data_IF_327580872304
#
_entry.id   IF_327580872304
#
_cell.length_a   1.000
_cell.length_b   1.000
_cell.length_c   1.000
_cell.angle_alpha   90.00
_cell.angle_beta   90.00
_cell.angle_gamma   90.00
#
_symmetry.space_group_name_H-M   'P 1'
#
loop_
_entity.id
_entity.type
_entity.pdbx_description
1 polymer ?
#
# COMPACT_ATOMS: atom_id res chain seq x y z
N UNK A 1 5.64 41.00 27.32
CA UNK A 1 4.03 41.21 26.64
C UNK A 1 3.66 39.74 27.92
N UNK A 2 2.46 40.15 28.71
CA UNK A 2 2.24 38.81 29.43
C UNK A 2 0.95 38.84 28.94
N UNK A 3 1.00 37.44 28.37
CA UNK A 3 -0.55 36.75 27.92
C UNK A 3 -0.62 36.32 29.25
N UNK A 4 -1.82 36.42 30.49
CA UNK A 4 -2.87 35.37 31.19
C UNK A 4 -3.63 34.71 30.28
N UNK A 5 -3.70 33.28 30.10
CA UNK A 5 -4.63 32.43 29.55
C UNK A 5 -5.70 32.12 31.16
N UNK A 6 -6.94 32.35 31.12
CA UNK A 6 -7.75 31.90 32.07
C UNK A 6 -8.07 30.98 31.78
N UNK A 7 -8.43 30.18 33.18
CA UNK A 7 -9.43 28.84 32.88
C UNK A 7 -10.29 28.54 32.19
N UNK A 8 -10.84 27.53 31.60
CA UNK A 8 -12.62 26.58 32.32
C UNK A 8 -12.31 25.72 32.55
N UNK A 9 -12.64 24.99 33.66
CA UNK A 9 -12.58 23.73 34.67
C UNK A 9 -14.33 23.44 33.76
N UNK A 10 -14.43 22.28 33.52
CA UNK A 10 -15.51 20.81 33.66
C UNK A 10 -15.49 19.95 34.19
N UNK A 11 -15.98 19.52 35.96
CA UNK A 11 -15.43 18.44 35.66
C UNK A 11 -16.59 18.09 35.64
N UNK A 12 -16.60 16.55 34.83
CA UNK A 12 -17.47 15.50 34.24
C UNK A 12 -17.88 14.70 35.23
N UNK A 13 -18.59 14.16 35.60
CA UNK A 13 -19.24 13.41 37.06
C UNK A 13 -18.91 12.38 36.08
N UNK A 14 -18.15 11.15 37.01
CA UNK A 14 -17.81 9.79 36.80
C UNK A 14 -18.70 8.52 37.66
N UNK A 15 -19.99 7.96 36.83
CA UNK A 15 -20.64 6.69 38.08
C UNK A 15 -19.93 5.80 38.23
N UNK A 16 -19.95 5.28 39.08
CA UNK A 16 -19.39 3.57 39.58
C UNK A 16 -19.83 2.65 38.81
N UNK A 17 -18.28 2.07 38.27
CA UNK A 17 -18.38 0.74 38.33
C UNK A 17 -19.21 -0.59 39.00
N UNK A 18 -19.90 -0.93 38.76
CA UNK A 18 -20.98 -2.00 39.07
C UNK A 18 -20.71 -3.33 38.60
N UNK A 19 -20.02 -4.44 39.55
CA UNK A 19 -19.49 -5.82 39.06
C UNK A 19 -20.45 -6.49 38.15
N UNK A 20 -19.70 -6.74 37.29
CA UNK A 20 -20.16 -7.93 35.88
C UNK A 20 -19.61 -9.17 36.48
N UNK A 21 -20.01 -10.60 36.60
CA UNK A 21 -19.94 -11.73 37.34
C UNK A 21 -19.53 -12.30 36.12
N UNK A 22 -18.31 -12.82 36.00
CA UNK A 22 -17.61 -13.35 34.57
C UNK A 22 -17.84 -15.09 35.18
N UNK A 23 -19.26 -15.89 34.34
CA UNK A 23 -18.97 -17.16 34.42
C UNK A 23 -18.31 -17.80 32.92
N UNK A 24 -17.31 -18.57 34.27
CA UNK A 24 -16.18 -19.22 32.87
C UNK A 24 -17.22 -20.36 32.44
N UNK A 25 -17.53 -19.97 31.17
CA UNK A 25 -17.69 -21.25 29.83
C UNK A 25 -16.49 -22.28 29.58
N UNK A 26 -16.27 -23.14 29.87
CA UNK A 26 -15.32 -23.85 29.30
C UNK A 26 -15.91 -24.44 28.37
N UNK A 27 -15.24 -24.10 26.66
CA UNK A 27 -15.28 -24.81 25.48
C UNK A 27 -14.11 -25.49 25.35
N UNK A 28 -14.55 -26.54 25.09
CA UNK A 28 -13.45 -27.63 24.90
C UNK A 28 -13.87 -27.84 23.12
N UNK A 29 -12.74 -28.86 22.64
CA UNK A 29 -12.24 -29.26 21.68
C UNK A 29 -12.94 -28.51 19.95
N UNK A 30 -11.78 -28.47 19.14
CA UNK A 30 -11.07 -29.03 17.78
C UNK A 30 -11.62 -28.16 16.94
N UNK A 31 -10.82 -27.87 16.36
CA UNK A 31 -11.04 -27.10 14.69
C UNK A 31 -9.13 -27.33 14.66
N UNK A 32 -8.89 -28.24 13.73
CA UNK A 32 -7.44 -28.42 13.02
C UNK A 32 -6.91 -26.75 12.50
N UNK A 33 -6.22 -26.47 12.07
CA UNK A 33 -5.67 -24.75 11.14
C UNK A 33 -5.83 -26.03 9.98
N UNK A 34 -6.96 -25.25 9.29
CA UNK A 34 -7.42 -25.64 7.93
C UNK A 34 -5.66 -25.09 7.38
N UNK A 35 -5.04 -26.23 6.39
CA UNK A 35 -4.12 -26.00 5.55
C UNK A 35 -4.43 -24.78 4.88
N UNK A 36 -3.47 -24.31 4.65
CA UNK A 36 -3.85 -22.90 3.57
C UNK A 36 -3.88 -23.89 2.70
N UNK A 37 -4.70 -23.35 1.21
CA UNK A 37 -4.66 -24.32 0.31
C UNK A 37 -3.92 -23.17 -0.58
N UNK A 38 -2.84 -23.51 -1.10
CA UNK A 38 -2.23 -23.10 -2.32
C UNK A 38 -2.81 -24.10 -3.25
N UNK A 39 -4.25 -23.40 -4.13
CA UNK A 39 -4.87 -23.62 -5.11
C UNK A 39 -3.45 -24.02 -5.93
N UNK A 40 -3.66 -25.28 -7.00
CA UNK A 40 -2.52 -25.18 -8.29
C UNK A 40 -3.10 -24.34 -8.95
N UNK A 41 -1.73 -23.66 -9.39
CA UNK A 41 -1.64 -22.47 -10.56
C UNK A 41 -2.35 -23.17 -12.11
N UNK A 42 -3.40 -22.67 -11.97
CA UNK A 42 -4.11 -22.99 -13.30
C UNK A 42 -3.83 -23.26 -14.38
N UNK A 43 -3.08 -24.06 -15.66
CA UNK A 43 -2.26 -24.19 -16.20
C UNK A 43 -3.31 -23.60 -17.49
N UNK A 44 -3.45 -22.29 -17.69
CA UNK A 44 -3.74 -22.56 -18.96
C UNK A 44 -3.05 -23.03 -20.53
N UNK A 45 -3.61 -24.31 -20.46
CA UNK A 45 -3.31 -25.49 -21.45
C UNK A 45 -2.14 -25.31 -22.16
N UNK A 46 -0.94 -25.56 -22.29
CA UNK A 46 0.38 -25.41 -22.71
C UNK A 46 1.02 -23.92 -22.71
N UNK A 47 0.63 -22.67 -22.34
CA UNK A 47 0.99 -21.72 -21.88
C UNK A 47 2.09 -21.83 -20.48
N UNK A 48 2.76 -20.67 -20.47
CA UNK A 48 3.40 -20.31 -19.11
C UNK A 48 3.98 -18.97 -19.18
N UNK A 49 4.01 -18.14 -18.27
CA UNK A 49 4.67 -16.91 -18.13
C UNK A 49 6.33 -16.52 -18.67
N UNK A 50 5.94 -15.56 -19.53
CA UNK A 50 7.49 -15.58 -19.74
C UNK A 50 8.68 -15.35 -18.59
N UNK A 51 10.15 -15.59 -18.91
CA UNK A 51 10.97 -15.08 -18.37
C UNK A 51 10.78 -13.75 -17.71
N UNK A 52 10.53 -13.60 -16.77
CA UNK A 52 11.09 -11.84 -16.04
C UNK A 52 12.19 -10.83 -16.76
N UNK A 53 12.07 -10.09 -17.14
CA UNK A 53 13.44 -9.35 -17.33
C UNK A 53 14.06 -8.22 -16.07
N UNK A 54 15.06 -9.10 -15.56
CA UNK A 54 15.66 -7.95 -14.68
C UNK A 54 15.48 -6.34 -14.56
N UNK A 55 14.83 -5.65 -13.56
CA UNK A 55 14.98 -4.58 -13.23
C UNK A 55 15.73 -3.58 -14.45
N UNK A 56 15.38 -2.39 -14.51
CA UNK A 56 16.34 -1.35 -15.64
C UNK A 56 17.00 -0.77 -14.85
N UNK A 57 16.94 -0.91 -13.35
CA UNK A 57 17.76 -0.17 -13.06
C UNK A 57 18.65 -1.28 -11.40
N UNK A 58 19.67 -1.87 -11.75
CA UNK A 58 20.35 -2.89 -10.96
C UNK A 58 20.88 -2.03 -9.68
N UNK A 59 20.57 -1.41 -9.59
CA UNK A 59 21.40 -0.23 -8.28
C UNK A 59 20.19 0.26 -7.80
N UNK A 60 18.82 0.46 -8.45
CA UNK A 60 17.81 0.47 -7.24
C UNK A 60 17.93 0.52 -6.41
N UNK A 61 18.26 -0.72 -5.58
CA UNK A 61 18.48 -0.77 -4.14
C UNK A 61 19.10 -0.07 -3.44
N UNK A 62 20.36 0.32 -4.24
CA UNK A 62 21.14 0.64 -3.41
C UNK A 62 20.88 2.43 -3.24
N UNK A 63 20.58 3.16 -3.99
CA UNK A 63 19.74 3.96 -4.34
C UNK A 63 18.69 4.80 -3.14
N UNK A 64 18.01 3.70 -2.76
CA UNK A 64 17.10 3.67 -1.80
C UNK A 64 17.48 3.35 -0.69
N UNK A 65 18.72 3.24 -0.60
CA UNK A 65 19.52 3.10 0.83
C UNK A 65 18.60 2.05 1.94
N UNK A 66 18.55 3.24 3.17
CA UNK A 66 17.46 2.91 4.33
C UNK A 66 16.00 2.47 3.90
N UNK A 67 15.37 2.97 2.59
CA UNK A 67 14.10 2.58 2.69
C UNK A 67 13.79 1.72 1.34
N UNK A 68 14.82 1.22 1.20
CA UNK A 68 15.02 0.09 0.38
C UNK A 68 14.08 -1.32 0.65
N UNK A 69 14.04 -1.76 1.91
CA UNK A 69 13.18 -2.72 2.25
C UNK A 69 11.57 -2.48 2.87
N UNK A 70 11.27 -0.48 2.32
CA UNK A 70 9.89 -0.50 2.26
C UNK A 70 9.47 -0.41 1.71
N UNK A 71 10.41 -0.03 0.49
CA UNK A 71 9.77 -0.08 -1.07
C UNK A 71 9.44 -0.98 -1.55
N UNK A 72 10.63 -1.77 -1.55
CA UNK A 72 10.71 -3.38 -2.29
C UNK A 72 10.09 -4.66 -1.58
N UNK A 73 10.09 -4.55 -0.39
CA UNK A 73 9.45 -5.78 1.05
C UNK A 73 9.98 -7.13 -0.11
N UNK A 74 11.03 -7.07 -0.17
CA UNK A 74 11.65 -7.85 -0.84
C UNK A 74 11.94 -8.28 -2.20
N UNK A 75 10.81 -7.90 -3.05
CA UNK A 75 11.16 -7.61 -4.58
C UNK A 75 12.52 -7.12 -5.03
N UNK A 76 12.55 -7.13 -6.07
CA UNK A 76 13.13 -6.21 -6.95
C UNK A 76 12.97 -4.99 -7.40
N UNK A 77 11.42 -4.69 -7.40
CA UNK A 77 10.88 -3.68 -7.98
C UNK A 77 9.65 -3.72 -7.33
N UNK A 78 9.27 -2.41 -6.79
CA UNK A 78 8.02 -2.08 -6.17
C UNK A 78 7.07 -2.88 -6.65
N UNK A 79 5.67 -3.33 -5.64
CA UNK A 79 5.08 -3.45 -6.31
C UNK A 79 3.94 -2.55 -6.79
N UNK A 80 3.60 -2.43 -7.91
CA UNK A 80 2.40 -1.87 -8.74
C UNK A 80 3.24 -0.99 -9.33
N UNK A 81 4.70 -0.86 -9.44
CA UNK A 81 5.23 0.40 -10.42
C UNK A 81 5.53 -0.29 -11.75
N UNK A 82 5.54 1.05 -12.51
CA UNK A 82 5.86 0.61 -13.94
C UNK A 82 6.56 -0.50 -14.41
N UNK A 83 7.37 -1.24 -14.01
CA UNK A 83 8.20 -2.62 -14.15
C UNK A 83 7.25 -4.00 -14.04
N UNK A 84 6.77 -3.65 -12.97
CA UNK A 84 5.84 -4.64 -12.55
C UNK A 84 4.64 -4.45 -13.35
N UNK A 85 3.74 -3.28 -13.61
CA UNK A 85 2.65 -3.58 -14.43
C UNK A 85 3.08 -3.95 -15.94
N UNK A 86 4.45 -3.62 -16.52
CA UNK A 86 5.09 -3.78 -17.66
C UNK A 86 4.69 -4.96 -17.89
N UNK A 87 5.74 -5.95 -17.01
CA UNK A 87 5.70 -7.31 -16.69
C UNK A 87 4.26 -7.98 -16.96
N UNK A 88 3.35 -7.70 -15.70
CA UNK A 88 2.21 -8.13 -16.18
C UNK A 88 1.24 -7.94 -17.42
N UNK A 89 1.29 -7.03 -18.04
CA UNK A 89 0.69 -6.75 -20.07
C UNK A 89 1.29 -7.36 -20.42
N UNK A 90 2.81 -7.86 -20.42
CA UNK A 90 3.42 -8.94 -21.18
C UNK A 90 2.83 -10.25 -21.28
N UNK A 91 2.89 -10.06 -20.09
CA UNK A 91 2.51 -11.92 -19.65
C UNK A 91 1.36 -12.18 -20.51
N UNK A 92 -0.15 -11.32 -19.72
CA UNK A 92 -1.44 -11.26 -20.21
C UNK A 92 -0.80 -11.16 -21.94
N UNK A 93 -0.78 -10.44 -22.80
CA UNK A 93 -0.29 -10.50 -24.04
C UNK A 93 0.22 -12.18 -24.97
N UNK A 94 1.92 -12.44 -23.95
CA UNK A 94 1.64 -13.51 -24.20
C UNK A 94 0.79 -14.60 -23.88
N UNK A 95 0.20 -14.94 -23.36
CA UNK A 95 -0.99 -15.60 -23.65
C UNK A 95 -2.36 -15.87 -24.55
N UNK A 96 -2.30 -14.38 -25.28
CA UNK A 96 -3.35 -14.15 -26.50
C UNK A 96 -4.42 -12.98 -25.94
N UNK A 97 -4.19 -12.26 -25.39
CA UNK A 97 -5.22 -11.53 -24.63
C UNK A 97 -4.56 -10.18 -25.07
N UNK A 98 -5.57 -9.13 -25.67
CA UNK A 98 -5.34 -7.97 -25.41
C UNK A 98 -5.61 -6.98 -24.18
N UNK A 99 -4.72 -6.23 -23.47
CA UNK A 99 -4.75 -5.88 -22.27
C UNK A 99 -4.82 -4.14 -22.73
N UNK A 100 -5.56 -3.15 -22.01
CA UNK A 100 -5.77 -2.06 -22.22
C UNK A 100 -5.46 -1.63 -20.25
N UNK A 101 -4.55 -0.83 -20.14
CA UNK A 101 -4.36 -0.31 -18.91
C UNK A 101 -5.03 1.20 -18.94
N UNK A 102 -5.55 1.38 -17.51
CA UNK A 102 -6.45 2.36 -17.47
C UNK A 102 -5.66 4.02 -17.09
N UNK A 103 -6.56 4.70 -17.27
CA UNK A 103 -5.73 6.07 -17.14
C UNK A 103 -4.65 6.47 -15.72
N UNK A 104 -5.29 5.51 -14.79
CA UNK A 104 -4.38 5.26 -13.72
C UNK A 104 -2.90 4.88 -13.64
N UNK A 105 -2.78 4.03 -14.41
CA UNK A 105 -1.88 2.84 -14.83
C UNK A 105 -1.59 1.73 -14.14
N UNK A 106 -2.49 1.91 -13.35
CA UNK A 106 -2.49 0.18 -12.72
C UNK A 106 -3.72 -0.62 -12.91
N UNK A 107 -4.97 -0.09 -13.60
CA UNK A 107 -6.53 -0.77 -13.91
C UNK A 107 -5.87 -1.89 -15.08
N UNK A 108 -6.29 -2.96 -15.52
CA UNK A 108 -6.16 -3.69 -16.50
C UNK A 108 -7.49 -4.35 -16.75
N UNK A 109 -7.83 -3.90 -18.05
CA UNK A 109 -8.62 -4.54 -18.33
C UNK A 109 -8.79 -5.48 -19.63
N UNK A 110 -9.69 -6.34 -19.74
CA UNK A 110 -9.79 -6.82 -20.76
C UNK A 110 -10.72 -6.36 -21.80
N UNK A 111 -9.88 -6.63 -22.64
CA UNK A 111 -11.07 -5.97 -24.26
C UNK A 111 -12.30 -6.72 -24.30
N UNK A 112 -13.51 -5.88 -25.25
CA UNK A 112 -14.62 -5.83 -24.78
C UNK A 112 -14.64 -7.86 -25.74
N UNK A 113 -15.42 -8.38 -25.13
CA UNK A 113 -15.49 -10.04 -25.59
C UNK A 113 -14.94 -10.74 -25.65
N UNK A 114 -13.92 -10.98 -24.58
CA UNK A 114 -13.29 -11.39 -23.55
C UNK A 114 -13.37 -12.17 -23.08
N UNK A 115 -13.36 -13.58 -22.80
CA UNK A 115 -13.62 -14.23 -21.37
C UNK A 115 -13.30 -13.81 -19.99
N UNK A 116 -13.84 -13.37 -19.56
CA UNK A 116 -13.29 -12.37 -18.09
C UNK A 116 -12.74 -13.22 -16.92
N UNK A 117 -13.26 -14.68 -17.10
CA UNK A 117 -12.74 -15.54 -16.17
C UNK A 117 -11.79 -15.89 -16.23
N UNK A 118 -11.47 -16.37 -17.73
CA UNK A 118 -9.81 -16.92 -18.38
C UNK A 118 -9.07 -15.48 -18.09
N UNK A 119 -9.18 -14.30 -18.41
CA UNK A 119 -8.35 -13.13 -18.39
C UNK A 119 -7.97 -12.83 -16.75
N UNK A 120 -8.64 -13.25 -15.60
CA UNK A 120 -8.47 -12.87 -14.53
C UNK A 120 -7.61 -14.19 -14.39
N UNK A 121 -7.77 -15.32 -14.89
CA UNK A 121 -7.12 -16.52 -14.04
C UNK A 121 -5.78 -16.23 -14.97
N UNK A 122 -5.70 -15.79 -15.90
CA UNK A 122 -3.84 -15.38 -16.76
C UNK A 122 -2.99 -14.37 -15.92
N UNK A 123 -3.92 -13.27 -15.35
CA UNK A 123 -3.85 -11.93 -14.74
C UNK A 123 -2.97 -12.75 -13.52
N UNK A 124 -3.95 -13.33 -12.45
CA UNK A 124 -3.40 -13.99 -11.13
C UNK A 124 -2.28 -15.14 -11.58
N UNK A 125 -1.63 -15.77 -12.68
CA UNK A 125 -1.16 -16.44 -12.93
C UNK A 125 0.84 -15.42 -13.28
N UNK A 126 0.02 -14.67 -13.87
CA UNK A 126 1.16 -13.34 -14.52
C UNK A 126 1.94 -12.89 -13.15
N UNK A 127 0.68 -12.52 -11.79
CA UNK A 127 1.06 -11.99 -10.59
C UNK A 127 1.74 -13.29 -10.05
N UNK A 128 1.30 -14.09 -9.58
CA UNK A 128 2.22 -14.93 -8.83
C UNK A 128 3.32 -15.57 -9.74
N UNK A 129 3.53 -15.76 -11.06
CA UNK A 129 4.66 -15.50 -11.58
C UNK A 129 6.03 -14.28 -11.57
N UNK A 130 5.65 -13.28 -11.64
CA UNK A 130 6.44 -11.85 -10.84
C UNK A 130 7.00 -12.62 -9.00
N UNK A 131 5.31 -12.69 -8.30
CA UNK A 131 6.66 -13.15 -7.04
C UNK A 131 7.40 -14.26 -6.83
N UNK A 132 6.76 -15.44 -7.94
CA UNK A 132 7.92 -16.59 -7.77
C UNK A 132 9.31 -16.41 -8.62
N UNK A 133 9.34 -15.24 -9.20
CA UNK A 133 10.78 -14.88 -9.73
C UNK A 133 11.57 -13.82 -8.82
N UNK A 134 11.08 -13.15 -8.05
CA UNK A 134 11.15 -12.56 -7.30
C UNK A 134 11.12 -11.35 -7.78
N UNK A 135 11.10 -10.48 -8.90
CA UNK A 135 10.13 -9.28 -9.60
C UNK A 135 9.66 -8.02 -8.70
N UNK A 136 8.44 -8.83 -7.79
CA UNK A 136 7.84 -8.03 -6.59
C UNK A 136 7.73 -9.54 -5.36
N UNK A 137 7.55 -8.29 -4.36
CA UNK A 137 6.93 -9.40 -3.04
C UNK A 137 6.02 -9.48 -3.08
N UNK A 138 5.30 -10.83 -2.73
CA UNK A 138 3.63 -10.72 -2.23
C UNK A 138 3.24 -9.28 -1.76
N UNK A 139 1.97 -8.78 -1.80
CA UNK A 139 1.20 -8.34 -0.83
C UNK A 139 1.06 -8.71 0.58
N UNK A 140 1.79 -8.02 0.99
CA UNK A 140 1.57 -8.31 2.82
C UNK A 140 1.25 -7.11 3.19
N UNK A 141 0.31 -7.06 4.68
CA UNK A 141 0.03 -6.11 5.64
C UNK A 141 1.15 -5.34 5.66
N UNK A 142 1.48 -3.88 5.99
CA UNK A 142 2.25 -3.39 6.84
C UNK A 142 2.58 -3.82 7.96
N UNK A 143 4.14 -4.03 8.32
CA UNK A 143 4.30 -3.71 9.90
C UNK A 143 3.93 -2.53 10.41
N UNK A 144 4.38 -2.33 11.81
CA UNK A 144 4.00 -1.09 12.42
C UNK A 144 5.31 -0.13 12.22
N UNK A 145 6.75 -0.57 12.34
CA UNK A 145 7.32 0.09 11.49
C UNK A 145 7.37 0.80 10.55
N UNK A 146 6.81 -0.17 9.53
CA UNK A 146 6.20 0.51 8.20
C UNK A 146 4.88 1.80 8.24
N UNK A 147 3.90 1.23 8.79
CA UNK A 147 2.82 2.32 9.55
C UNK A 147 3.76 3.59 10.30
N UNK A 148 4.37 3.65 11.08
CA UNK A 148 5.32 4.90 11.55
C UNK A 148 6.03 5.73 10.59
N UNK A 149 6.34 4.54 9.41
CA UNK A 149 7.50 5.26 8.51
C UNK A 149 6.32 5.99 7.40
N UNK A 150 5.23 5.36 7.04
CA UNK A 150 4.27 5.40 6.09
C UNK A 150 3.72 6.90 6.64
N UNK A 151 3.19 7.28 8.09
CA UNK A 151 3.35 8.41 8.38
C UNK A 151 4.03 9.60 8.74
N UNK A 152 5.34 9.46 8.65
CA UNK A 152 6.08 10.21 8.76
C UNK A 152 6.51 11.05 7.05
N UNK A 153 6.28 10.27 5.97
CA UNK A 153 6.66 10.56 4.45
C UNK A 153 4.92 10.80 4.42
N UNK A 154 3.55 10.53 4.91
CA UNK A 154 2.72 11.57 4.56
C UNK A 154 2.71 12.88 5.26
N UNK A 155 3.22 12.86 6.62
CA UNK A 155 3.49 14.44 6.93
C UNK A 155 4.33 15.58 6.16
N UNK A 156 5.64 14.50 5.32
CA UNK A 156 6.43 15.68 4.05
C UNK A 156 4.87 16.05 3.00
N UNK A 157 3.85 15.14 2.73
CA UNK A 157 2.83 15.49 2.22
C UNK A 157 1.96 16.65 2.87
N UNK A 158 1.68 16.67 4.19
CA UNK A 158 0.53 17.44 4.80
C UNK A 158 1.09 18.52 4.89
N UNK A 159 2.74 18.74 5.12
CA UNK A 159 3.25 20.01 4.97
C UNK A 159 3.49 20.58 3.86
N UNK A 160 3.51 20.17 2.30
CA UNK A 160 3.36 20.30 1.39
C UNK A 160 2.49 21.32 1.19
N UNK A 161 0.76 20.64 1.15
CA UNK A 161 -0.38 21.10 0.87
C UNK A 161 -1.02 22.10 1.69
N UNK A 162 -0.10 22.03 2.74
CA UNK A 162 -0.38 23.80 3.88
C UNK A 162 0.10 24.74 3.56
N UNK A 163 1.62 24.26 3.32
CA UNK A 163 2.32 25.27 2.72
C UNK A 163 1.46 26.49 1.38
N UNK A 164 1.43 25.45 0.40
CA UNK A 164 0.66 25.69 -0.92
C UNK A 164 -0.95 26.23 -0.71
N UNK A 165 -1.07 25.97 0.23
CA UNK A 165 -2.29 26.64 0.80
C UNK A 165 -3.54 25.81 0.20
N UNK A 166 -3.34 24.85 0.12
CA UNK A 166 -4.41 23.66 -0.28
C UNK A 166 -5.30 22.88 1.25
N UNK A 167 -6.26 22.71 1.54
CA UNK A 167 -6.60 22.19 2.65
C UNK A 167 -6.40 20.98 2.84
N UNK A 168 -5.93 20.55 3.90
CA UNK A 168 -5.64 18.73 4.57
C UNK A 168 -6.14 18.90 6.25
N UNK A 169 -6.62 17.82 6.19
CA UNK A 169 -7.09 17.45 7.78
C UNK A 169 -5.69 17.51 8.21
N UNK A 170 -5.50 18.35 9.90
CA UNK A 170 -4.71 17.64 10.96
C UNK A 170 -4.26 16.59 11.01
N UNK A 171 -3.12 15.43 11.40
CA UNK A 171 -2.91 14.58 11.39
C UNK A 171 -3.31 13.92 12.63
N UNK A 172 -4.01 12.80 12.83
CA UNK A 172 -3.47 12.33 14.34
C UNK A 172 -2.77 12.22 14.69
N UNK A 173 -1.83 11.53 16.07
CA UNK A 173 -1.00 10.99 16.59
C UNK A 173 -0.68 9.89 15.79
N UNK A 174 1.07 9.91 15.47
CA UNK A 174 1.38 8.50 14.94
C UNK A 174 0.84 7.03 15.63
N UNK A 175 1.00 6.99 16.79
CA UNK A 175 0.20 5.74 17.62
C UNK A 175 -1.33 5.82 17.12
N UNK A 176 -1.87 6.75 16.83
CA UNK A 176 -3.49 6.42 16.38
C UNK A 176 -3.69 6.22 15.08
N UNK A 177 -2.37 6.53 13.93
CA UNK A 177 -2.14 5.72 12.80
C UNK A 177 -1.51 4.47 12.95
N UNK A 178 -0.93 3.85 13.41
CA UNK A 178 -0.72 2.77 13.52
C UNK A 178 -1.21 1.77 14.10
N UNK A 179 -1.75 1.87 15.14
CA UNK A 179 -3.31 1.27 15.59
C UNK A 179 -4.36 1.05 14.78
N UNK A 180 -4.73 1.92 14.06
CA UNK A 180 -5.11 2.06 12.56
C UNK A 180 -5.17 1.10 11.55
N UNK A 181 -4.01 0.33 11.90
CA UNK A 181 -3.28 0.04 10.23
C UNK A 181 -3.36 1.13 9.56
N UNK A 182 -2.95 2.38 9.57
CA UNK A 182 -3.15 3.55 8.39
C UNK A 182 -4.37 3.92 7.87
N UNK A 183 -5.43 3.53 8.28
CA UNK A 183 -6.79 3.52 7.56
C UNK A 183 -7.53 5.15 8.31
N UNK A 184 -6.83 5.63 9.78
CA UNK A 184 -7.51 6.61 10.21
C UNK A 184 -7.00 7.77 9.47
N UNK A 185 -6.16 8.20 8.49
CA UNK A 185 -5.61 9.42 7.95
C UNK A 185 -5.10 9.47 6.89
N UNK A 186 -5.76 10.10 6.15
CA UNK A 186 -4.97 10.82 4.71
C UNK A 186 -4.77 12.65 4.26
N UNK A 187 -3.47 13.09 3.88
CA UNK A 187 -3.42 14.50 3.59
C UNK A 187 -4.54 14.90 3.14
N UNK A 188 -4.64 14.02 1.28
CA UNK A 188 -5.86 14.43 0.49
C UNK A 188 -7.08 14.07 0.68
N UNK A 189 -7.34 13.86 1.82
CA UNK A 189 -9.30 13.46 2.15
C UNK A 189 -9.85 14.85 1.83
N UNK A 190 -9.69 15.74 2.11
CA UNK A 190 -10.39 17.13 1.91
C UNK A 190 -10.31 17.67 0.89
N UNK A 191 -9.39 17.32 -0.20
CA UNK A 191 -9.01 17.07 -1.59
C UNK A 191 -10.51 16.93 -2.58
N UNK A 192 -11.29 17.65 -2.83
CA UNK A 192 -12.55 17.72 -4.09
C UNK A 192 -11.77 17.36 -5.63
N UNK A 193 -12.59 16.83 -6.36
CA UNK A 193 -12.17 17.19 -7.59
C UNK A 193 -11.12 15.81 -8.27
N UNK A 194 -10.18 17.05 -9.73
CA UNK A 194 -8.84 16.05 -9.98
C UNK A 194 -7.87 16.77 -9.53
N UNK A 195 -6.85 16.01 -8.13
CA UNK A 195 -5.67 16.53 -7.81
C UNK A 195 -4.93 16.36 -8.55
N UNK A 196 -4.53 15.68 -9.64
CA UNK A 196 -3.54 15.60 -10.38
C UNK A 196 -2.67 17.19 -10.15
N UNK A 197 -3.12 17.78 -10.63
CA UNK A 197 -2.60 19.11 -10.38
C UNK A 197 -1.48 19.13 -9.36
N UNK A 198 -2.60 18.48 -7.94
CA UNK A 198 -1.81 18.99 -6.81
C UNK A 198 -0.90 18.02 -6.24
N UNK A 199 -0.95 16.43 -6.77
CA UNK A 199 0.12 15.62 -7.11
C UNK A 199 1.04 15.55 -7.36
N UNK A 200 1.60 16.84 -8.35
CA UNK A 200 2.42 17.25 -9.36
C UNK A 200 3.20 18.25 -8.17
N UNK A 201 2.47 19.03 -7.81
CA UNK A 201 2.94 20.03 -6.48
C UNK A 201 4.04 19.12 -5.31
N UNK A 202 2.59 18.25 -4.91
CA UNK A 202 2.63 17.79 -3.06
C UNK A 202 2.43 16.02 -3.21
N UNK A 203 3.51 15.65 -3.64
CA UNK A 203 3.33 13.71 -3.92
C UNK A 203 2.50 12.86 -2.58
N UNK A 204 1.84 12.29 -3.51
CA UNK A 204 1.31 11.70 -2.46
C UNK A 204 1.80 9.86 -2.30
N UNK A 205 1.99 9.55 -3.86
CA UNK A 205 2.37 8.23 -3.88
C UNK A 205 3.86 8.05 -2.89
N UNK A 206 3.39 7.11 -1.76
CA UNK A 206 4.95 7.09 -0.92
C UNK A 206 6.39 6.11 -1.37
N UNK A 207 6.37 5.72 -2.85
CA UNK A 207 7.49 5.36 -3.50
C UNK A 207 8.20 6.41 -3.92
N UNK A 208 7.47 7.54 -4.55
CA UNK A 208 7.96 8.73 -5.17
C UNK A 208 8.35 9.38 -3.83
N UNK A 209 7.52 9.33 -2.37
CA UNK A 209 8.27 9.96 -1.46
C UNK A 209 9.33 9.65 -0.86
N UNK A 210 9.79 7.95 -0.55
CA UNK A 210 10.46 7.46 0.08
C UNK A 210 12.20 7.31 -1.21
N UNK A 211 11.78 7.59 -2.80
CA UNK A 211 12.44 8.29 -2.81
C UNK A 211 13.72 9.88 -2.89
N UNK A 212 12.80 10.31 -2.53
CA UNK A 212 12.90 11.50 -2.31
C UNK A 212 13.65 11.68 -1.18
N UNK A 213 13.17 11.46 -0.15
CA UNK A 213 13.87 11.25 1.22
C UNK A 213 15.22 10.53 1.13
N UNK A 214 15.46 9.70 0.54
CA UNK A 214 16.69 8.94 0.03
C UNK A 214 17.43 9.64 -0.85
N UNK A 215 17.21 10.44 -1.89
CA UNK A 215 18.12 11.35 -2.85
C UNK A 215 18.12 12.22 -2.10
N UNK A 216 17.48 13.13 -0.57
CA UNK A 216 17.80 14.23 0.17
C UNK A 216 18.90 13.42 1.51
N UNK A 217 18.96 12.24 1.59
CA UNK A 217 19.80 11.56 2.04
C UNK A 217 19.49 11.64 4.10
N UNK A 218 18.32 11.62 3.83
CA UNK A 218 17.15 11.47 4.95
C UNK A 218 16.77 10.06 5.34
N UNK A 219 17.22 10.09 6.97
CA UNK A 219 17.23 8.80 7.47
C UNK A 219 15.78 8.12 7.87
N UNK A 220 15.36 6.93 7.77
CA UNK A 220 14.42 7.01 8.44
C UNK A 220 13.79 7.21 9.89
#
# INVERSE_FOLDING_TARGET
MTLVLVGCGRTGHVPPLTDVTTSLVSVSAGQTPTTERSGPAVSVTGWAPPPVPIPKDPDYREKLGPYADMVLRGGAVPYGSEEHVLYIVSCIESAGFDVTVGPDGHSMEAAPGVQVDRFRQVQAACEQAAIDSGLVAPPQSPSEEQLALQYQALLITYRCLVEYGYPAPEPPSEQTYVDSGGSAWHPYTLLEGDVSAVEQICPQDLVTLYEQMAAAGQTP
#
